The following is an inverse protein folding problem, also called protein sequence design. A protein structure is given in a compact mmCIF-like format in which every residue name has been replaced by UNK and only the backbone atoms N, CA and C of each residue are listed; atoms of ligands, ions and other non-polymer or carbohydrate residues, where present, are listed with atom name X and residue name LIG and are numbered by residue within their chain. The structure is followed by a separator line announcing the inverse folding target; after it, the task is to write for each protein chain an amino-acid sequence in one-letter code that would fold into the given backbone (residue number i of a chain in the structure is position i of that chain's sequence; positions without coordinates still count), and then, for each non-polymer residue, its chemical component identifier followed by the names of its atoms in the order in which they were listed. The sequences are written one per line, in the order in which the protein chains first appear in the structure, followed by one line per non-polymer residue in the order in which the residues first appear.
data_IF_557478723402
#
_entry.id   IF_557478723402
#
_cell.length_a   1.000
_cell.length_b   1.000
_cell.length_c   1.000
_cell.angle_alpha   90.00
_cell.angle_beta   90.00
_cell.angle_gamma   90.00
#
_symmetry.space_group_name_H-M   'P 1'
#
loop_
_entity.id
_entity.type
_entity.pdbx_description
1 polymer ?
#
# COMPACT_ATOMS: atom_id res chain seq x y z
N UNK A 1 25.85 -68.83 21.20
CA UNK A 1 25.16 -67.88 22.23
C UNK A 1 24.74 -66.92 21.52
N UNK A 2 23.38 -66.18 21.34
CA UNK A 2 22.72 -65.62 20.58
C UNK A 2 23.44 -63.83 20.57
N UNK A 3 23.80 -62.88 19.46
CA UNK A 3 23.68 -61.89 19.69
C UNK A 3 22.66 -61.99 18.61
N UNK A 4 21.47 -61.10 19.30
CA UNK A 4 19.97 -60.49 18.84
C UNK A 4 20.25 -58.78 17.92
N UNK A 5 19.62 -58.80 16.74
CA UNK A 5 19.77 -57.99 16.03
C UNK A 5 19.24 -56.87 16.42
N UNK A 6 19.26 -55.26 16.43
CA UNK A 6 18.73 -54.15 16.70
C UNK A 6 18.40 -53.06 15.58
N UNK A 7 16.84 -53.89 15.70
CA UNK A 7 15.82 -53.22 14.74
C UNK A 7 15.86 -51.53 15.19
N UNK A 8 16.18 -50.92 13.77
CA UNK A 8 15.57 -49.55 13.85
C UNK A 8 14.69 -49.33 13.42
N UNK A 9 13.43 -49.43 14.53
CA UNK A 9 11.93 -48.77 14.15
C UNK A 9 12.03 -47.27 14.28
N UNK A 10 11.18 -46.66 13.31
CA UNK A 10 10.54 -45.60 12.65
C UNK A 10 10.44 -44.69 13.68
N UNK A 11 10.82 -43.35 14.38
CA UNK A 11 9.73 -42.95 15.15
C UNK A 11 8.78 -42.12 14.27
N UNK A 12 7.75 -42.36 13.54
CA UNK A 12 6.34 -41.58 13.56
C UNK A 12 6.18 -40.46 14.49
N UNK A 13 6.06 -39.14 14.22
CA UNK A 13 6.12 -38.09 14.98
C UNK A 13 4.51 -38.26 15.37
N UNK A 14 4.06 -39.08 16.08
CA UNK A 14 2.66 -39.35 16.58
C UNK A 14 2.83 -38.62 17.57
N UNK A 15 1.94 -37.20 17.62
CA UNK A 15 1.30 -36.24 18.75
C UNK A 15 0.86 -36.97 20.01
N UNK A 16 2.11 -37.02 20.81
CA UNK A 16 2.06 -37.64 22.24
C UNK A 16 1.99 -36.27 22.93
N UNK A 17 0.54 -35.83 23.66
CA UNK A 17 0.24 -34.42 23.91
C UNK A 17 1.06 -35.04 25.61
N UNK A 18 2.10 -33.44 26.32
CA UNK A 18 2.31 -33.61 27.55
C UNK A 18 0.91 -33.23 28.79
N UNK A 19 0.67 -34.49 29.46
CA UNK A 19 -0.37 -34.89 30.31
C UNK A 19 -0.17 -33.16 31.15
N UNK A 20 -1.30 -31.97 30.74
CA UNK A 20 -1.46 -30.84 31.70
C UNK A 20 -1.13 -29.61 31.52
N UNK A 21 -1.03 -29.57 29.65
CA UNK A 21 -0.48 -28.12 29.39
C UNK A 21 -1.74 -27.96 28.39
N UNK A 22 -3.05 -28.18 28.31
CA UNK A 22 -3.55 -27.44 27.46
C UNK A 22 -3.60 -26.15 26.82
N UNK A 23 -2.93 -26.26 25.44
CA UNK A 23 -2.69 -25.66 24.44
C UNK A 23 -4.46 -24.88 24.07
N UNK A 24 -4.62 -23.76 23.94
CA UNK A 24 -5.78 -23.31 23.35
C UNK A 24 -5.57 -22.85 22.20
N UNK A 25 -6.48 -22.99 21.14
CA UNK A 25 -6.58 -22.21 19.82
C UNK A 25 -6.79 -21.16 19.54
N UNK A 26 -6.94 -20.51 18.79
CA UNK A 26 -7.26 -18.97 18.40
C UNK A 26 -8.65 -18.89 18.31
N UNK A 27 -9.21 -20.24 17.41
CA UNK A 27 -10.97 -20.63 17.67
C UNK A 27 -12.02 -20.61 18.68
N UNK A 28 -10.42 -21.33 19.59
CA UNK A 28 -11.24 -21.60 20.71
C UNK A 28 -11.43 -20.27 22.07
N UNK A 29 -10.91 -19.60 21.99
CA UNK A 29 -10.22 -18.46 22.57
C UNK A 29 -11.18 -17.21 22.15
N UNK A 30 -11.46 -17.23 20.81
CA UNK A 30 -12.64 -15.92 20.12
C UNK A 30 -14.08 -16.56 20.82
N UNK A 31 -14.03 -17.83 21.23
CA UNK A 31 -15.62 -17.98 21.15
C UNK A 31 -15.65 -17.89 22.89
N UNK A 32 -15.01 -17.77 23.77
CA UNK A 32 -14.82 -17.59 25.08
C UNK A 32 -13.79 -16.54 25.60
N UNK A 33 -15.04 -15.28 25.27
CA UNK A 33 -14.34 -13.68 25.89
C UNK A 33 -14.10 -13.52 27.31
N UNK A 34 -14.54 -14.69 28.09
CA UNK A 34 -13.94 -14.38 29.21
C UNK A 34 -12.41 -14.72 29.56
N UNK A 35 -12.17 -16.18 29.19
CA UNK A 35 -11.24 -17.20 29.16
C UNK A 35 -9.75 -16.20 28.55
N UNK A 36 -10.46 -15.60 27.28
CA UNK A 36 -9.33 -14.47 26.78
C UNK A 36 -8.91 -13.50 27.94
N UNK A 37 -9.53 -12.69 28.36
CA UNK A 37 -9.25 -11.66 29.27
C UNK A 37 -8.55 -12.55 30.44
N UNK A 38 -8.85 -13.48 30.88
CA UNK A 38 -8.01 -14.39 31.72
C UNK A 38 -6.47 -14.31 31.70
N UNK A 39 -6.41 -15.18 30.24
CA UNK A 39 -5.58 -15.15 29.57
C UNK A 39 -4.56 -13.99 29.66
N UNK A 40 -5.00 -12.72 29.17
CA UNK A 40 -4.60 -11.79 29.26
C UNK A 40 -3.38 -10.82 30.34
N UNK A 41 -4.40 -11.33 31.58
CA UNK A 41 -3.91 -10.76 32.77
C UNK A 41 -3.01 -12.08 32.92
N UNK A 42 -2.95 -13.04 32.91
CA UNK A 42 -2.14 -14.16 34.00
C UNK A 42 -0.29 -13.67 33.37
N UNK A 43 -0.03 -14.15 34.06
CA UNK A 43 1.94 -14.36 34.54
C UNK A 43 2.20 -14.34 32.91
N UNK A 44 3.42 -14.10 32.87
CA UNK A 44 4.13 -14.58 31.34
C UNK A 44 4.49 -15.81 31.39
N UNK A 45 4.37 -16.46 30.47
CA UNK A 45 4.55 -18.40 30.15
C UNK A 45 3.84 -19.07 30.49
N UNK A 46 2.42 -18.37 30.96
CA UNK A 46 1.22 -19.41 31.31
C UNK A 46 0.51 -19.39 29.51
N UNK A 47 0.41 -20.88 29.90
CA UNK A 47 -0.36 -21.45 28.49
C UNK A 47 -1.16 -20.72 28.06
N UNK A 48 -1.44 -20.82 26.55
CA UNK A 48 -2.42 -19.46 26.02
C UNK A 48 -2.47 -17.95 25.92
N UNK A 49 -1.22 -17.68 26.95
CA UNK A 49 -1.11 -15.92 26.62
C UNK A 49 -0.75 -15.44 25.99
N UNK A 50 0.12 -16.07 25.39
CA UNK A 50 0.81 -15.94 23.96
C UNK A 50 0.00 -15.69 22.67
N UNK A 51 -1.10 -16.72 22.57
CA UNK A 51 -2.46 -16.63 21.62
C UNK A 51 -3.24 -15.72 21.77
N UNK A 52 -3.61 -15.36 23.62
CA UNK A 52 -4.57 -14.34 23.90
C UNK A 52 -4.03 -12.92 24.10
N UNK A 53 -2.54 -12.89 23.11
CA UNK A 53 -2.13 -11.48 23.41
C UNK A 53 -2.04 -11.24 21.84
N UNK A 54 -1.73 -12.24 21.07
CA UNK A 54 -1.31 -12.30 19.28
C UNK A 54 -3.26 -11.50 19.29
N UNK A 55 -4.29 -12.76 19.51
CA UNK A 55 -5.51 -12.45 19.79
C UNK A 55 -6.25 -10.87 19.32
N UNK A 56 -5.61 -10.47 20.71
CA UNK A 56 -5.75 -8.94 21.29
C UNK A 56 -5.02 -7.76 20.18
N UNK A 57 -4.14 -7.89 20.02
CA UNK A 57 -3.58 -7.42 18.87
C UNK A 57 -4.11 -7.60 17.34
N UNK A 58 -4.61 -8.85 16.84
CA UNK A 58 -5.73 -8.54 16.23
C UNK A 58 -6.64 -7.76 16.23
N UNK A 59 -7.85 -7.95 17.41
CA UNK A 59 -8.92 -7.10 17.69
C UNK A 59 -8.17 -5.34 17.72
N UNK A 60 -7.40 -5.07 17.99
CA UNK A 60 -7.09 -3.71 18.12
C UNK A 60 -6.54 -3.30 16.75
N UNK A 61 -5.60 -4.08 16.01
CA UNK A 61 -5.51 -3.99 14.52
C UNK A 61 -6.73 -3.76 13.49
N UNK A 62 -7.70 -4.95 13.79
CA UNK A 62 -9.20 -4.38 12.76
C UNK A 62 -9.66 -3.12 13.53
N UNK A 63 -9.86 -2.97 14.84
CA UNK A 63 -10.11 -1.52 15.41
C UNK A 63 -9.88 -0.44 14.25
N UNK A 64 -8.56 -0.54 13.97
CA UNK A 64 -7.62 0.55 13.13
C UNK A 64 -7.70 0.22 12.12
N UNK A 65 -7.92 -0.85 11.62
CA UNK A 65 -8.16 -1.14 9.94
C UNK A 65 -9.80 -0.99 9.67
N UNK A 66 -11.00 -1.19 10.72
CA UNK A 66 -12.07 -0.72 9.86
C UNK A 66 -12.74 0.69 9.58
N UNK A 67 -12.18 1.92 9.70
CA UNK A 67 -11.90 3.31 9.32
C UNK A 67 -11.52 3.16 7.94
N UNK A 68 -10.34 2.47 7.42
CA UNK A 68 -9.95 3.03 6.67
C UNK A 68 -10.41 1.85 5.13
N UNK A 69 -10.66 0.67 5.79
CA UNK A 69 -11.65 0.10 5.09
C UNK A 69 -13.01 0.42 4.57
N UNK A 70 -13.43 1.06 5.26
CA UNK A 70 -14.72 2.11 5.12
C UNK A 70 -14.59 3.51 3.84
N UNK A 71 -12.76 3.63 4.42
CA UNK A 71 -12.94 4.78 3.44
C UNK A 71 -12.55 4.63 2.17
N UNK A 72 -11.80 3.70 1.89
CA UNK A 72 -11.63 2.59 0.61
C UNK A 72 -12.83 2.27 0.13
N UNK A 73 -13.76 1.74 0.48
CA UNK A 73 -15.37 1.53 0.02
C UNK A 73 -15.69 2.69 -0.77
N UNK A 74 -15.72 3.92 0.15
CA UNK A 74 -16.25 4.99 -0.34
C UNK A 74 -15.45 5.48 -1.64
N UNK A 75 -14.54 5.47 -1.54
CA UNK A 75 -13.43 5.64 -2.83
C UNK A 75 -13.84 5.16 -4.08
N UNK A 76 -13.74 3.89 -3.65
CA UNK A 76 -14.17 2.49 -4.60
C UNK A 76 -15.29 3.07 -5.28
N UNK A 77 -16.48 3.22 -4.83
CA UNK A 77 -17.88 4.04 -5.01
C UNK A 77 -17.49 4.99 -6.10
N UNK A 78 -16.97 6.52 -5.28
CA UNK A 78 -16.72 7.34 -6.15
C UNK A 78 -16.00 6.66 -7.39
N UNK A 79 -14.91 6.45 -7.26
CA UNK A 79 -14.12 5.91 -8.93
C UNK A 79 -15.48 5.39 -10.26
N UNK A 80 -16.32 4.95 -9.23
CA UNK A 80 -17.33 3.71 -10.19
C UNK A 80 -18.87 4.58 -10.49
N UNK A 81 -18.98 5.84 -9.72
CA UNK A 81 -20.30 7.01 -10.05
C UNK A 81 -19.18 8.41 -11.25
N UNK A 82 -17.69 8.02 -11.01
CA UNK A 82 -17.04 8.90 -11.94
C UNK A 82 -17.04 8.51 -13.33
N UNK A 83 -17.35 7.22 -13.78
CA UNK A 83 -16.89 6.28 -15.21
C UNK A 83 -15.75 6.43 -15.55
N UNK A 84 -14.42 6.00 -14.26
CA UNK A 84 -12.92 5.63 -14.78
C UNK A 84 -12.08 7.35 -14.95
N UNK A 85 -12.41 8.24 -14.74
CA UNK A 85 -12.15 9.29 -15.08
C UNK A 85 -11.42 9.56 -13.44
N UNK A 86 -11.09 9.75 -12.87
CA UNK A 86 -10.96 9.96 -11.45
C UNK A 86 -9.73 9.75 -10.97
N UNK A 87 -8.74 10.27 -11.59
CA UNK A 87 -7.22 9.92 -11.30
C UNK A 87 -6.60 10.34 -9.83
N UNK A 88 -6.90 11.35 -9.49
CA UNK A 88 -7.51 11.63 -7.70
C UNK A 88 -7.70 10.54 -6.62
N UNK A 89 -9.16 9.88 -6.95
CA UNK A 89 -9.60 8.90 -6.13
C UNK A 89 -8.74 7.39 -6.62
N UNK A 90 -8.03 7.34 -7.56
CA UNK A 90 -7.22 6.14 -7.36
C UNK A 90 -6.15 6.11 -6.72
N UNK A 91 -5.52 7.53 -6.71
CA UNK A 91 -4.21 7.64 -6.24
C UNK A 91 -5.05 7.79 -4.24
N UNK A 92 -5.70 8.97 -3.95
CA UNK A 92 -6.64 8.25 -2.37
C UNK A 92 -6.47 6.58 -1.97
N UNK A 93 -7.06 6.15 -3.30
CA UNK A 93 -7.22 4.77 -3.11
C UNK A 93 -5.64 4.07 -2.99
N UNK A 94 -5.02 4.24 -3.51
CA UNK A 94 -3.72 3.69 -3.46
C UNK A 94 -2.94 3.88 -1.79
N UNK A 95 -3.63 5.51 -1.54
CA UNK A 95 -2.81 5.79 -0.30
C UNK A 95 -3.83 4.71 1.03
N UNK A 96 -4.86 4.56 0.84
CA UNK A 96 -5.43 3.83 1.73
C UNK A 96 -5.50 2.26 1.95
N UNK A 97 -4.89 1.79 0.82
CA UNK A 97 -4.34 0.71 0.24
C UNK A 97 -2.86 0.51 1.25
N UNK A 98 -2.37 1.00 1.22
CA UNK A 98 -0.26 1.79 2.02
C UNK A 98 -1.02 1.81 2.90
N UNK A 99 -1.61 2.50 3.76
CA UNK A 99 -1.88 2.89 5.21
C UNK A 99 -2.39 1.20 5.83
N UNK A 100 -3.06 0.63 4.71
CA UNK A 100 -3.68 -0.58 5.44
C UNK A 100 -2.20 -1.93 5.42
N UNK A 101 -1.16 -1.44 4.42
CA UNK A 101 -0.02 -2.34 4.53
C UNK A 101 0.54 -2.03 6.04
N UNK A 102 0.47 -0.83 6.79
CA UNK A 102 1.42 0.18 7.13
C UNK A 102 0.81 -0.81 9.12
N UNK A 103 -0.44 -1.49 8.77
CA UNK A 103 -1.38 -1.90 10.33
C UNK A 103 -0.82 -3.55 9.93
N UNK A 104 -0.07 -4.28 8.80
CA UNK A 104 -0.19 -5.69 8.74
C UNK A 104 1.31 -6.01 9.18
N UNK A 105 2.12 -7.07 9.56
CA UNK A 105 3.15 -7.87 9.58
C UNK A 105 3.57 -8.49 8.52
N UNK A 106 4.79 -8.40 7.91
CA UNK A 106 5.33 -9.27 6.80
C UNK A 106 5.60 -10.60 7.03
N UNK A 107 4.76 -11.63 6.50
CA UNK A 107 5.06 -12.98 6.85
C UNK A 107 6.44 -13.24 6.79
N UNK A 108 7.60 -12.97 6.18
CA UNK A 108 8.78 -13.46 6.67
C UNK A 108 9.35 -12.42 7.60
N UNK A 109 9.03 -11.30 8.18
CA UNK A 109 9.62 -10.30 9.31
C UNK A 109 8.39 -10.27 10.15
N UNK A 110 8.18 -10.38 11.36
CA UNK A 110 6.95 -9.67 11.57
C UNK A 110 7.20 -8.50 12.68
N UNK A 111 8.47 -8.07 12.93
CA UNK A 111 8.88 -6.76 13.06
C UNK A 111 8.73 -5.43 12.23
N UNK A 112 8.51 -6.32 10.72
CA UNK A 112 8.22 -5.19 9.49
C UNK A 112 6.82 -5.25 9.15
N UNK A 113 6.50 -3.69 8.54
CA UNK A 113 4.88 -4.33 8.25
C UNK A 113 5.28 -4.55 6.58
N UNK A 114 3.87 -5.11 6.42
CA UNK A 114 3.75 -5.64 5.11
C UNK A 114 3.61 -4.91 4.11
N UNK A 115 5.05 -4.43 3.68
CA UNK A 115 5.31 -3.24 2.53
C UNK A 115 5.45 -4.01 1.30
N UNK A 116 5.30 -5.78 1.09
CA UNK A 116 4.92 -6.24 0.26
C UNK A 116 3.95 -6.49 -0.21
N UNK A 117 2.20 -6.42 0.89
CA UNK A 117 1.07 -7.57 0.27
C UNK A 117 0.66 -8.64 0.28
N UNK A 118 1.64 -9.54 1.43
CA UNK A 118 1.77 -10.67 1.50
C UNK A 118 1.11 -11.21 2.00
N UNK A 119 0.70 -10.79 3.01
CA UNK A 119 0.20 -11.10 4.25
C UNK A 119 -1.28 -11.25 3.79
N UNK A 120 -1.99 -12.41 4.38
CA UNK A 120 -3.62 -13.24 4.40
C UNK A 120 -4.54 -11.93 4.80
N UNK A 121 -4.18 -11.33 6.09
CA UNK A 121 -5.09 -10.45 6.47
C UNK A 121 -5.29 -9.38 5.91
N UNK A 122 -3.89 -8.67 5.83
CA UNK A 122 -3.88 -7.30 4.34
C UNK A 122 -4.74 -7.59 3.28
N UNK A 123 -4.47 -9.14 2.26
CA UNK A 123 -5.47 -9.29 1.85
C UNK A 123 -6.80 -9.63 1.83
N UNK A 124 -6.82 -9.85 2.92
CA UNK A 124 -8.43 -10.36 3.28
C UNK A 124 -9.20 -8.50 3.56
N UNK A 125 -8.42 -7.66 4.00
CA UNK A 125 -8.65 -6.32 4.08
C UNK A 125 -9.17 -5.54 3.29
N UNK A 126 -7.83 -5.71 2.31
CA UNK A 126 -8.14 -5.25 0.89
C UNK A 126 -8.94 -5.45 -0.22
N UNK A 127 -9.37 -7.07 0.14
CA UNK A 127 -10.41 -7.50 -0.10
C UNK A 127 -12.09 -7.08 -0.45
N UNK A 128 -12.39 -6.34 0.96
CA UNK A 128 -13.12 -6.40 1.38
C UNK A 128 -13.47 -4.90 1.08
N UNK A 129 -13.02 -3.98 0.69
CA UNK A 129 -13.06 -2.90 -0.20
C UNK A 129 -13.62 -2.99 -1.33
N UNK A 130 -13.77 -3.77 -1.91
CA UNK A 130 -14.02 -4.08 -3.31
C UNK A 130 -15.30 -5.20 -3.13
N UNK A 131 -15.45 -5.55 -2.49
CA UNK A 131 -16.35 -6.27 -1.90
C UNK A 131 -17.79 -6.19 -1.36
N UNK A 132 -17.23 -4.82 -0.30
CA UNK A 132 -18.56 -3.99 0.11
C UNK A 132 -18.53 -2.87 -0.89
N UNK A 133 -17.53 -2.45 -1.47
CA UNK A 133 -18.19 -1.60 -2.66
C UNK A 133 -19.35 -2.25 -3.89
N UNK A 134 -19.54 -3.67 -3.68
CA UNK A 134 -20.59 -4.37 -4.59
C UNK A 134 -19.99 -4.59 -5.89
N UNK A 135 -18.36 -4.69 -6.04
CA UNK A 135 -18.04 -4.75 -7.85
C UNK A 135 -18.13 -6.19 -8.01
N UNK A 136 -18.77 -5.97 -9.24
CA UNK A 136 -18.49 -7.79 -9.61
C UNK A 136 -16.79 -7.98 -9.85
N UNK A 137 -16.54 -9.03 -10.72
CA UNK A 137 -15.40 -9.82 -10.68
C UNK A 137 -14.85 -8.99 -11.99
N UNK A 138 -15.28 -8.17 -12.86
CA UNK A 138 -14.90 -7.87 -14.40
C UNK A 138 -14.25 -5.91 -13.78
N UNK A 139 -15.66 -5.53 -12.64
CA UNK A 139 -15.06 -4.64 -12.05
C UNK A 139 -13.68 -4.11 -10.93
N UNK A 140 -13.75 -5.24 -10.38
CA UNK A 140 -12.71 -5.71 -9.20
C UNK A 140 -11.37 -5.37 -10.30
N UNK A 141 -11.40 -6.51 -11.06
CA UNK A 141 -10.21 -6.86 -11.67
C UNK A 141 -9.76 -5.13 -12.24
N UNK A 142 -10.35 -4.62 -13.25
CA UNK A 142 -10.27 -3.67 -14.00
C UNK A 142 -9.85 -2.41 -12.70
N UNK A 143 -10.23 -2.06 -11.62
CA UNK A 143 -10.30 -0.82 -10.60
C UNK A 143 -8.92 -1.77 -10.35
N UNK A 144 -8.45 -2.68 -9.80
CA UNK A 144 -7.49 -3.31 -9.34
C UNK A 144 -5.90 -2.77 -10.42
N UNK A 145 -6.14 -3.11 -11.13
CA UNK A 145 -5.34 -2.51 -12.60
C UNK A 145 -4.84 -0.86 -12.29
N UNK A 146 -5.99 -0.51 -12.34
CA UNK A 146 -5.29 1.14 -12.56
C UNK A 146 -4.99 1.65 -11.19
N UNK A 147 -5.61 0.82 -10.14
CA UNK A 147 -4.88 1.20 -8.50
C UNK A 147 -3.33 0.87 -8.24
N UNK A 148 -3.18 -0.25 -9.38
CA UNK A 148 -1.74 -1.07 -8.87
C UNK A 148 -0.50 0.13 -9.15
N UNK A 149 -0.52 0.69 -9.98
CA UNK A 149 0.20 1.68 -10.48
C UNK A 149 0.30 2.83 -9.34
N UNK A 150 -0.62 3.67 -8.96
CA UNK A 150 -0.73 4.44 -7.88
C UNK A 150 -0.34 3.68 -6.55
N UNK A 151 -0.65 2.92 -6.27
CA UNK A 151 0.08 1.74 -5.23
C UNK A 151 1.59 1.78 -5.32
N UNK A 152 2.29 1.53 -6.32
CA UNK A 152 3.77 1.12 -5.96
C UNK A 152 4.34 2.69 -5.99
N UNK A 153 3.85 3.69 -6.09
CA UNK A 153 4.35 4.97 -6.03
C UNK A 153 4.06 5.73 -4.90
N UNK A 154 3.14 5.29 -4.19
CA UNK A 154 2.73 5.82 -2.87
C UNK A 154 3.07 5.12 -1.75
N UNK A 155 3.79 3.71 -1.96
CA UNK A 155 4.05 2.96 -0.93
C UNK A 155 5.34 3.21 -1.28
N UNK A 156 6.50 3.54 -2.69
CA UNK A 156 7.63 3.75 -2.44
C UNK A 156 7.75 5.54 -1.91
N UNK A 157 7.05 6.76 -1.89
CA UNK A 157 6.68 7.92 -1.05
C UNK A 157 6.95 7.62 0.51
N UNK A 158 5.85 6.71 0.71
CA UNK A 158 5.58 6.17 1.88
C UNK A 158 7.18 5.65 2.90
N UNK A 159 7.57 4.61 2.14
CA UNK A 159 8.98 3.68 2.54
C UNK A 159 9.81 4.90 2.71
N UNK A 160 10.11 5.73 1.76
CA UNK A 160 11.65 6.50 1.14
C UNK A 160 10.97 7.50 2.77
N UNK A 161 10.00 8.47 2.12
CA UNK A 161 10.03 9.58 3.09
C UNK A 161 9.45 9.62 4.35
N UNK A 162 8.37 8.60 4.46
CA UNK A 162 8.13 8.34 5.86
C UNK A 162 8.35 7.21 6.95
N UNK A 163 8.91 6.04 6.05
CA UNK A 163 9.81 5.17 6.80
C UNK A 163 10.95 5.58 6.94
N UNK A 164 11.96 6.10 6.19
CA UNK A 164 13.51 6.10 6.13
C UNK A 164 13.66 5.21 5.98
N UNK A 165 13.25 4.03 4.76
CA UNK A 165 13.83 2.62 4.62
C UNK A 165 15.03 2.57 3.63
N UNK A 166 15.76 1.71 3.54
CA UNK A 166 16.85 2.29 2.90
C UNK A 166 16.80 0.99 1.64
N UNK A 167 17.81 1.18 0.98
CA UNK A 167 17.85 0.19 -0.71
C UNK A 167 17.48 -1.67 -0.05
N UNK A 168 18.15 -1.63 0.98
CA UNK A 168 18.10 -2.85 2.04
C UNK A 168 17.01 -3.40 1.85
N UNK A 169 16.19 -2.75 2.50
CA UNK A 169 14.53 -2.38 2.70
C UNK A 169 13.66 -3.00 1.76
N UNK A 170 13.88 -2.43 0.32
CA UNK A 170 13.25 -2.55 -0.91
C UNK A 170 13.93 -3.50 -1.09
N UNK A 171 15.12 -3.98 -0.97
CA UNK A 171 15.61 -5.40 -1.35
C UNK A 171 14.72 -6.61 -0.68
N UNK A 172 14.39 -6.59 0.43
CA UNK A 172 13.98 -7.67 1.64
C UNK A 172 12.68 -7.65 1.11
N UNK A 173 11.91 -6.57 0.64
CA UNK A 173 10.56 -6.92 0.14
C UNK A 173 10.64 -7.58 -1.60
N UNK A 174 11.43 -7.08 -2.53
CA UNK A 174 11.49 -7.72 -3.26
C UNK A 174 11.26 -6.58 -4.45
N UNK A 175 11.13 -5.38 -4.03
CA UNK A 175 11.33 -4.32 -4.35
C UNK A 175 12.39 -3.34 -5.12
N UNK A 176 11.98 -2.75 -6.60
CA UNK A 176 12.70 -2.10 -7.37
C UNK A 176 13.42 -0.86 -5.93
N UNK A 177 14.07 -0.26 -5.85
CA UNK A 177 14.16 1.19 -4.90
C UNK A 177 13.98 2.34 -6.05
N UNK A 178 14.79 1.91 -7.40
CA UNK A 178 14.79 2.88 -8.49
C UNK A 178 13.17 2.96 -8.91
N UNK A 179 12.21 4.20 -9.37
CA UNK A 179 11.37 4.06 -9.79
C UNK A 179 11.68 3.96 -11.38
N UNK A 180 10.94 3.16 -11.49
CA UNK A 180 10.88 2.51 -13.58
C UNK A 180 10.25 4.11 -14.24
N UNK A 181 9.62 4.38 -13.42
CA UNK A 181 8.14 5.14 -13.45
C UNK A 181 8.98 6.82 -13.45
N UNK A 182 10.15 7.01 -12.67
CA UNK A 182 10.69 7.98 -12.73
C UNK A 182 11.51 8.41 -14.22
N UNK A 183 10.63 9.62 -14.70
CA UNK A 183 11.74 10.12 -15.83
C UNK A 183 12.93 9.82 -15.93
N UNK A 184 13.46 8.93 -16.84
CA UNK A 184 14.87 8.70 -16.45
C UNK A 184 15.59 9.98 -17.12
N UNK A 185 16.76 10.21 -16.53
CA UNK A 185 17.16 12.27 -17.23
C UNK A 185 17.73 11.90 -18.72
N UNK A 186 16.97 12.98 -19.39
CA UNK A 186 17.11 12.98 -20.70
C UNK A 186 15.67 12.44 -21.60
N UNK A 187 14.96 11.80 -20.91
CA UNK A 187 13.87 11.39 -21.22
C UNK A 187 12.67 12.35 -21.50
N UNK A 188 12.23 12.83 -22.76
CA UNK A 188 11.66 13.54 -23.29
C UNK A 188 10.32 13.43 -22.68
N UNK A 189 9.44 14.27 -21.60
CA UNK A 189 8.31 14.30 -20.99
C UNK A 189 6.95 14.03 -21.93
N UNK A 190 6.70 12.88 -21.82
CA UNK A 190 5.42 12.30 -22.49
C UNK A 190 4.44 13.55 -22.60
N UNK A 191 3.55 13.23 -23.89
CA UNK A 191 3.32 14.54 -24.04
C UNK A 191 1.75 14.75 -23.32
N UNK A 192 1.96 15.94 -22.67
CA UNK A 192 0.73 16.41 -21.61
C UNK A 192 -1.13 16.22 -21.96
N UNK A 193 -1.17 15.13 -21.71
CA UNK A 193 -3.02 14.85 -21.96
C UNK A 193 -3.70 15.34 -21.22
N UNK A 194 -4.30 16.64 -20.53
CA UNK A 194 -4.97 17.19 -20.26
C UNK A 194 -6.50 17.00 -20.62
N UNK A 195 -7.08 16.34 -19.35
CA UNK A 195 -8.68 16.15 -19.56
C UNK A 195 -9.21 17.34 -19.04
N UNK A 196 -9.85 17.62 -21.09
CA UNK A 196 -10.34 19.37 -20.56
C UNK A 196 -11.56 19.29 -20.17
N UNK A 197 -12.45 18.43 -20.44
CA UNK A 197 -14.06 18.04 -19.77
C UNK A 197 -14.15 18.80 -18.39
N UNK A 198 -13.28 19.04 -17.64
CA UNK A 198 -13.44 19.52 -16.29
C UNK A 198 -12.34 20.32 -15.77
N UNK A 199 -12.57 21.84 -16.21
CA UNK A 199 -11.55 23.02 -15.74
C UNK A 199 -10.51 22.69 -14.77
N UNK A 200 -11.16 22.03 -13.47
CA UNK A 200 -10.30 21.75 -12.53
C UNK A 200 -9.16 20.92 -12.54
N UNK A 201 -9.35 19.66 -13.34
CA UNK A 201 -8.40 18.85 -13.78
C UNK A 201 -7.77 19.45 -15.00
N UNK A 202 -7.75 20.14 -16.07
CA UNK A 202 -6.94 20.78 -16.41
C UNK A 202 -5.62 21.27 -15.77
N UNK A 203 -6.26 22.51 -14.18
CA UNK A 203 -5.35 23.24 -13.33
C UNK A 203 -4.87 21.89 -12.95
N UNK A 204 -4.80 20.86 -12.67
CA UNK A 204 -4.63 19.62 -11.89
C UNK A 204 -3.60 19.40 -12.64
N UNK A 205 -3.46 18.59 -13.69
CA UNK A 205 -2.89 17.89 -14.55
C UNK A 205 -1.40 18.92 -15.06
N UNK A 206 -2.09 20.00 -15.64
CA UNK A 206 -1.21 21.06 -16.11
C UNK A 206 0.11 21.61 -14.42
N UNK A 207 -0.56 21.54 -13.58
CA UNK A 207 0.45 21.47 -12.31
C UNK A 207 0.89 20.74 -11.77
N UNK A 208 0.52 19.12 -11.68
CA UNK A 208 1.54 18.03 -12.03
C UNK A 208 2.31 17.99 -13.08
N UNK A 209 2.37 18.22 -14.71
CA UNK A 209 2.73 17.96 -16.00
C UNK A 209 3.70 19.20 -15.17
N UNK A 210 3.79 20.17 -14.85
CA UNK A 210 4.60 21.34 -14.67
C UNK A 210 5.68 21.10 -13.24
N UNK A 211 5.37 20.60 -12.56
CA UNK A 211 6.03 19.64 -11.09
C UNK A 211 6.89 18.10 -11.59
N UNK A 212 6.50 18.18 -12.62
CA UNK A 212 7.20 16.78 -13.33
C UNK A 212 8.33 16.72 -13.80
N UNK A 213 8.59 18.03 -14.67
CA UNK A 213 8.96 19.26 -15.38
C UNK A 213 9.96 19.88 -14.46
N UNK A 214 9.70 19.86 -13.19
CA UNK A 214 10.75 20.26 -12.32
C UNK A 214 11.55 19.11 -11.78
N UNK A 215 10.81 18.05 -11.56
CA UNK A 215 11.63 16.81 -11.01
C UNK A 215 12.29 16.27 -12.19
N UNK A 216 12.07 16.27 -13.31
CA UNK A 216 13.26 15.59 -14.28
C UNK A 216 14.52 16.67 -14.48
N UNK A 217 14.70 17.88 -13.62
CA UNK A 217 15.64 18.90 -14.01
C UNK A 217 16.57 19.13 -12.66
N UNK A 218 16.01 19.03 -11.25
CA UNK A 218 16.45 18.73 -10.10
C UNK A 218 16.73 17.23 -9.32
N UNK A 219 17.82 17.49 -8.71
CA UNK A 219 18.20 16.98 -7.67
C UNK A 219 17.78 17.41 -6.88
N UNK A 220 16.85 18.25 -6.11
CA UNK A 220 16.10 18.71 -5.32
C UNK A 220 16.92 20.05 -4.99
N UNK A 221 17.67 20.94 -6.54
CA UNK A 221 18.11 22.14 -6.34
C UNK A 221 17.12 23.21 -6.82
N UNK A 222 16.51 24.17 -6.07
CA UNK A 222 15.56 25.25 -6.04
C UNK A 222 16.57 25.87 -7.69
N UNK A 223 15.12 26.35 -8.08
CA UNK A 223 15.43 26.66 -10.07
C UNK A 223 16.91 28.08 -10.06
N UNK A 224 16.85 28.49 -8.74
CA UNK A 224 17.43 29.45 -8.38
C UNK A 224 19.42 28.69 -8.82
N UNK A 225 19.44 27.43 -8.24
CA UNK A 225 20.78 26.69 -8.23
C UNK A 225 20.68 25.96 -9.29
N UNK A 226 20.00 26.20 -10.38
CA UNK A 226 20.51 25.50 -12.00
C UNK A 226 21.35 26.16 -12.43
N UNK A 227 21.82 25.57 -13.59
CA UNK A 227 22.93 26.30 -14.40
C UNK A 227 21.78 27.04 -15.56
N UNK A 228 22.40 28.44 -15.76
CA UNK A 228 21.80 29.35 -16.66
C UNK A 228 21.43 28.99 -17.92
N UNK A 229 22.03 28.18 -18.51
CA UNK A 229 21.36 27.44 -19.25
C UNK A 229 19.46 26.25 -19.31
N UNK A 230 19.70 26.01 -18.18
CA UNK A 230 18.94 24.71 -17.55
C UNK A 230 17.60 26.24 -16.91
N UNK A 231 18.22 27.18 -16.48
CA UNK A 231 16.86 27.98 -15.79
C UNK A 231 16.34 28.51 -16.99
N UNK A 232 16.86 28.78 -18.32
CA UNK A 232 16.20 29.36 -19.52
C UNK A 232 15.15 28.05 -19.69
N UNK A 233 15.34 26.85 -20.29
CA UNK A 233 14.76 26.06 -20.27
C UNK A 233 13.87 25.75 -19.38
N UNK A 234 13.99 25.80 -18.39
CA UNK A 234 12.88 26.04 -17.36
C UNK A 234 11.80 26.99 -17.39
N UNK A 235 12.32 28.35 -17.43
CA UNK A 235 11.41 29.72 -18.02
C UNK A 235 10.41 29.46 -18.77
N UNK A 236 11.19 28.74 -20.10
CA UNK A 236 10.39 28.46 -21.11
C UNK A 236 9.26 27.32 -21.18
N UNK A 237 9.99 26.20 -20.49
CA UNK A 237 8.80 25.08 -20.16
C UNK A 237 7.64 26.11 -19.28
N UNK A 238 7.95 26.55 -18.06
CA UNK A 238 6.71 27.67 -17.54
C UNK A 238 5.98 28.49 -18.37
N UNK A 239 6.40 29.61 -19.14
CA UNK A 239 5.82 29.97 -20.19
C UNK A 239 4.86 28.79 -20.80
N UNK A 240 5.65 28.03 -21.80
CA UNK A 240 4.38 27.00 -22.49
C UNK A 240 3.13 26.33 -21.98
N UNK A 241 3.83 26.19 -20.39
CA UNK A 241 2.68 25.20 -19.62
C UNK A 241 1.71 26.44 -19.58
N UNK A 242 2.06 27.71 -18.91
CA UNK A 242 1.16 29.09 -19.06
C UNK A 242 0.07 29.25 -20.18
N UNK A 243 0.72 29.22 -21.01
CA UNK A 243 0.13 29.53 -22.47
C UNK A 243 -0.49 28.58 -23.17
N UNK A 244 -0.34 27.86 -22.46
CA UNK A 244 -1.25 26.31 -23.22
C UNK A 244 -2.37 26.20 -21.93
N UNK A 245 -2.67 26.58 -20.93
CA UNK A 245 -3.07 26.74 -20.17
C UNK A 245 -3.85 28.57 -20.02
N UNK A 246 -3.93 28.98 -20.59
CA UNK A 246 -4.60 30.75 -20.96
C UNK A 246 -5.76 29.78 -22.08
N UNK A 247 -4.67 29.78 -23.08
CA UNK A 247 -5.53 29.00 -24.53
C UNK A 247 -6.57 28.07 -24.06
N UNK A 248 -6.19 27.07 -23.17
CA UNK A 248 -7.55 25.98 -22.83
C UNK A 248 -8.62 26.87 -22.19
N UNK A 249 -8.51 27.49 -21.44
CA UNK A 249 -9.48 28.53 -21.02
C UNK A 249 -10.46 29.27 -21.98
N UNK A 250 -9.90 29.97 -22.83
CA UNK A 250 -10.55 30.40 -24.00
C UNK A 250 -11.20 29.57 -24.58
N UNK A 251 -10.88 28.05 -24.70
CA UNK A 251 -11.65 27.11 -25.73
C UNK A 251 -12.85 26.46 -24.82
N UNK A 252 -12.80 26.91 -23.76
CA UNK A 252 -13.58 26.69 -22.52
C UNK A 252 -14.91 27.66 -22.48
N UNK A 253 -14.77 28.63 -23.02
CA UNK A 253 -15.26 30.16 -22.73
C UNK A 253 -15.43 30.39 -21.26
N UNK A 254 -14.37 30.09 -20.39
CA UNK A 254 -14.37 31.07 -19.18
C UNK A 254 -13.29 32.15 -19.41
N UNK A 255 -14.50 33.63 -19.09
CA UNK A 255 -14.15 34.52 -19.02
C UNK A 255 -13.41 34.69 -17.95
#
# INVERSE_FOLDING_TARGET
MARKAAERTSDTDDGTVLEGVTTWTPEQLRADPERLAKLLKAKDGTPGKDVAVRLQAEAEREKTAAPLVAEGVKLAKEWNRAYNRAGGVTRKLAEVLVRLRLLYTDPADETKPDMAGRSSEYKAAAAAIYDRAGFDAARKSSMQAVVRHHVSIVRREVMVNELGMTDEDFAFYGLNPVDRNALRRGSKLPPLRLDTSDPANVYIGIAQYARKALDVHADGATPAELPEEKRDEYRAALEAVRARAEELLEELGAD
#
